data_IF_703415982936
#
_entry.id   IF_703415982936
#
_cell.length_a   1.000
_cell.length_b   1.000
_cell.length_c   1.000
_cell.angle_alpha   90.00
_cell.angle_beta   90.00
_cell.angle_gamma   90.00
#
_symmetry.space_group_name_H-M   'P 1'
#
loop_
_entity.id
_entity.type
_entity.pdbx_description
1 polymer ?
#
# COMPACT_ATOMS: atom_id res chain seq x y z
N UNK A 1 -1.09 3.03 9.75
CA UNK A 1 -0.15 3.38 10.70
C UNK A 1 -0.69 4.19 11.92
N UNK A 2 -0.20 3.27 13.15
CA UNK A 2 -1.14 3.83 14.02
C UNK A 2 -0.94 5.43 14.25
N UNK A 3 -2.23 5.48 14.56
CA UNK A 3 -2.85 6.90 15.64
C UNK A 3 -2.05 7.88 15.07
N UNK A 4 -2.60 8.54 13.82
CA UNK A 4 -2.31 9.68 13.27
C UNK A 4 -2.63 10.41 12.32
N UNK A 5 -3.91 11.17 12.25
CA UNK A 5 -4.62 12.39 11.09
C UNK A 5 -2.89 13.11 11.14
N UNK A 6 -1.91 12.50 9.57
CA UNK A 6 -1.31 13.39 8.91
C UNK A 6 0.01 12.93 9.96
N UNK A 7 0.45 11.79 10.34
CA UNK A 7 1.25 11.46 11.12
C UNK A 7 2.88 11.32 10.24
N UNK A 8 2.73 10.69 9.03
CA UNK A 8 4.02 10.07 8.56
C UNK A 8 4.26 10.24 6.63
N UNK A 9 4.07 11.66 6.78
CA UNK A 9 4.33 12.48 5.26
C UNK A 9 5.70 11.35 4.62
N UNK A 10 5.47 10.98 3.19
CA UNK A 10 6.44 10.52 2.47
C UNK A 10 8.00 10.84 3.18
N UNK A 11 8.45 10.00 4.02
CA UNK A 11 9.70 10.61 4.48
C UNK A 11 10.43 10.48 3.20
N UNK A 12 11.62 11.34 3.27
CA UNK A 12 12.39 11.22 2.18
C UNK A 12 13.38 9.62 2.01
N UNK A 13 12.83 8.69 3.09
CA UNK A 13 13.58 7.57 2.61
C UNK A 13 12.87 6.89 1.92
N UNK A 14 11.61 6.71 1.62
CA UNK A 14 10.40 6.07 0.71
C UNK A 14 11.09 6.16 -0.80
N UNK A 15 11.45 7.32 -1.01
CA UNK A 15 12.28 7.88 -2.41
C UNK A 15 13.35 6.29 -2.63
N UNK A 16 13.65 5.47 -1.61
CA UNK A 16 14.51 4.37 -2.11
C UNK A 16 13.59 3.29 -2.70
N UNK A 17 12.50 3.61 -1.90
CA UNK A 17 11.31 2.22 -2.33
C UNK A 17 11.29 1.75 -3.61
N UNK A 18 11.30 0.06 -3.69
CA UNK A 18 10.78 -0.47 -5.25
C UNK A 18 9.57 0.53 -5.61
N UNK A 19 9.39 1.09 -7.19
CA UNK A 19 8.16 1.20 -7.53
C UNK A 19 7.12 1.01 -7.04
N UNK A 20 6.62 -0.67 -6.82
CA UNK A 20 5.43 -0.63 -6.49
C UNK A 20 5.01 -0.92 -5.03
N UNK A 21 6.55 -0.89 -3.95
CA UNK A 21 6.45 -0.73 -2.92
C UNK A 21 5.80 1.10 -2.62
N UNK A 22 6.26 1.68 -3.39
CA UNK A 22 5.78 2.82 -3.49
C UNK A 22 4.76 3.13 -3.66
N UNK A 23 4.48 2.66 -4.72
CA UNK A 23 3.22 2.78 -4.82
C UNK A 23 2.26 2.55 -4.58
N UNK A 24 1.99 0.88 -3.86
CA UNK A 24 1.12 0.92 -2.72
C UNK A 24 0.65 1.74 -1.16
N UNK A 25 2.49 2.19 -0.78
CA UNK A 25 2.23 2.62 0.10
C UNK A 25 1.71 3.70 0.11
N UNK A 26 1.35 4.66 -0.90
CA UNK A 26 0.80 6.19 -1.65
C UNK A 26 -0.50 5.77 -1.73
N UNK A 27 -0.94 4.57 -2.12
CA UNK A 27 -2.58 4.31 -2.41
C UNK A 27 -3.40 4.10 -0.73
N UNK A 28 -2.46 3.21 0.31
CA UNK A 28 -2.29 2.74 1.47
C UNK A 28 -3.11 4.30 2.59
N UNK A 29 -1.87 5.30 2.27
CA UNK A 29 -1.81 6.46 2.72
C UNK A 29 -3.20 7.37 2.19
N UNK A 30 -3.40 7.31 1.06
CA UNK A 30 -4.64 8.08 0.40
C UNK A 30 -6.34 7.11 0.47
N UNK A 31 -5.99 5.80 0.97
CA UNK A 31 -6.70 5.37 1.57
C UNK A 31 -7.28 5.57 2.93
N UNK A 32 -6.22 6.17 3.63
CA UNK A 32 -6.64 6.72 5.34
C UNK A 32 -7.49 8.34 5.02
N UNK A 33 -6.31 8.91 3.87
CA UNK A 33 -7.01 10.11 4.05
C UNK A 33 -8.42 10.04 3.24
N UNK A 34 -8.91 9.15 2.59
CA UNK A 34 -10.14 9.20 1.56
C UNK A 34 -11.35 8.98 2.53
N UNK A 35 -10.57 8.08 3.76
CA UNK A 35 -11.84 6.92 4.56
C UNK A 35 -10.79 6.90 5.60
N UNK A 36 -11.34 7.38 7.20
CA UNK A 36 -10.62 7.05 8.83
C UNK A 36 -12.65 6.15 8.83
N UNK A 37 -11.95 5.40 10.07
CA UNK A 37 -13.33 5.25 10.74
C UNK A 37 -12.67 5.48 12.13
N UNK A 38 -13.00 7.01 12.66
CA UNK A 38 -12.31 7.12 14.03
C UNK A 38 -12.80 5.79 15.50
N UNK A 39 -12.33 5.76 16.24
CA UNK A 39 -12.14 4.79 17.08
C UNK A 39 -12.13 3.03 16.77
N UNK A 40 -11.92 2.84 15.57
CA UNK A 40 -11.51 1.56 14.94
C UNK A 40 -10.33 1.87 14.10
N UNK A 41 -9.58 1.56 14.56
CA UNK A 41 -7.71 1.31 13.95
C UNK A 41 -7.94 0.15 13.29
N UNK A 42 -8.29 -0.67 13.19
CA UNK A 42 -8.39 -2.22 12.93
C UNK A 42 -8.90 -2.01 11.58
N UNK A 43 -10.29 -1.50 11.53
CA UNK A 43 -10.98 -1.41 10.06
C UNK A 43 -10.65 -0.59 9.59
N UNK A 44 -9.70 0.77 9.60
CA UNK A 44 -9.32 1.77 9.24
C UNK A 44 -7.82 1.06 8.19
N UNK A 45 -7.17 0.40 9.02
CA UNK A 45 -5.46 -0.26 8.33
C UNK A 45 -6.77 -1.51 7.77
N UNK A 46 -7.34 -2.35 7.85
CA UNK A 46 -7.93 -3.55 6.61
C UNK A 46 -8.28 -2.49 5.79
N UNK A 47 -9.07 -1.48 6.19
CA UNK A 47 -9.89 -0.68 4.82
C UNK A 47 -8.74 -0.49 3.66
N UNK A 48 -7.61 0.35 4.33
CA UNK A 48 -6.36 1.05 3.97
C UNK A 48 -5.29 -0.33 2.77
N UNK A 49 -5.27 -1.08 3.66
CA UNK A 49 -5.19 -2.42 3.05
C UNK A 49 -5.66 -2.95 2.04
N UNK A 50 -6.44 -3.27 1.68
CA UNK A 50 -7.48 -3.68 1.07
C UNK A 50 -7.21 -2.56 -0.25
N UNK A 51 -7.37 -1.39 -0.30
CA UNK A 51 -7.65 -0.34 -0.90
C UNK A 51 -6.00 -0.82 -1.75
N UNK A 52 -4.78 -0.19 -1.17
CA UNK A 52 -3.71 -0.97 -1.15
C UNK A 52 -3.47 -1.57 -2.39
N UNK A 53 -3.78 -2.88 -1.95
CA UNK A 53 -3.66 -4.30 -2.82
C UNK A 53 -4.19 -4.14 -4.25
N UNK A 54 -5.40 -3.98 -3.97
CA UNK A 54 -6.07 -3.93 -5.41
C UNK A 54 -5.77 -2.61 -5.94
N UNK A 55 -5.26 -1.47 -5.88
CA UNK A 55 -4.37 -0.30 -6.28
C UNK A 55 -3.16 -0.69 -7.05
N UNK A 56 -2.36 -1.77 -6.34
CA UNK A 56 -1.33 -2.32 -6.31
C UNK A 56 -1.39 -3.21 -7.63
N UNK A 57 -2.70 -3.73 -8.04
CA UNK A 57 -2.41 -5.37 -8.86
C UNK A 57 -3.03 -3.79 -10.13
N UNK A 58 -3.82 -3.16 -10.30
CA UNK A 58 -4.13 -2.08 -11.28
C UNK A 58 -3.16 -1.45 -11.85
N UNK A 59 -2.61 -0.68 -10.85
CA UNK A 59 -1.24 -0.05 -10.67
C UNK A 59 -0.01 -1.30 -11.79
N UNK A 60 0.55 -2.26 -11.54
CA UNK A 60 1.19 -2.99 -11.94
C UNK A 60 0.61 -3.60 -13.18
N UNK A 61 -0.84 -3.78 -13.67
CA UNK A 61 -1.48 -3.99 -15.03
C UNK A 61 -1.17 -2.76 -15.85
N UNK A 62 -0.77 -1.44 -15.65
CA UNK A 62 -0.49 -0.39 -16.19
C UNK A 62 0.69 -0.06 -16.59
N UNK A 63 1.37 -0.13 -15.68
CA UNK A 63 2.90 0.46 -15.29
C UNK A 63 3.99 -0.31 -15.16
N UNK A 64 3.52 -1.42 -14.79
CA UNK A 64 4.35 -1.97 -14.22
C UNK A 64 5.03 -3.12 -15.17
N UNK A 65 6.14 -3.73 -14.86
CA UNK A 65 7.12 -4.59 -15.78
C UNK A 65 6.80 -5.90 -15.42
N UNK A 66 7.18 -6.62 -16.23
CA UNK A 66 6.78 -8.23 -15.71
C UNK A 66 7.56 -8.92 -14.72
N UNK A 67 8.92 -8.10 -14.73
CA UNK A 67 10.01 -8.81 -13.20
C UNK A 67 9.20 -8.17 -11.85
N UNK A 68 8.36 -6.93 -11.93
CA UNK A 68 7.85 -6.24 -11.00
C UNK A 68 6.45 -7.06 -10.84
N UNK A 69 5.74 -7.72 -11.39
CA UNK A 69 4.79 -8.50 -11.23
C UNK A 69 4.82 -9.76 -10.43
N UNK A 70 6.13 -10.35 -10.94
CA UNK A 70 6.47 -11.44 -10.73
C UNK A 70 7.15 -11.68 -9.34
N UNK A 71 7.76 -10.35 -8.99
CA UNK A 71 8.33 -9.99 -7.61
C UNK A 71 7.31 -9.92 -6.89
N UNK A 72 6.27 -9.21 -6.86
CA UNK A 72 5.13 -8.49 -6.41
C UNK A 72 4.01 -10.39 -6.11
N UNK A 73 3.76 -11.17 -7.25
CA UNK A 73 3.10 -12.65 -7.16
C UNK A 73 4.21 -13.61 -6.48
N UNK A 74 5.52 -13.54 -6.04
CA UNK A 74 6.38 -14.51 -4.89
C UNK A 74 5.90 -14.02 -3.78
N UNK A 75 6.11 -12.91 -3.40
CA UNK A 75 6.02 -12.26 -2.24
C UNK A 75 4.27 -12.70 -1.48
N UNK A 76 3.51 -12.35 -2.73
CA UNK A 76 2.00 -12.87 -2.04
C UNK A 76 2.23 -14.23 -1.68
N UNK A 77 2.57 -14.76 -2.68
CA UNK A 77 2.90 -16.31 -1.88
C UNK A 77 3.43 -16.40 -0.69
N UNK A 78 4.77 -16.20 -0.30
CA UNK A 78 5.37 -16.40 0.86
C UNK A 78 4.72 -15.88 1.85
N UNK A 79 3.79 -14.62 1.92
CA UNK A 79 2.98 -14.48 3.00
C UNK A 79 2.01 -15.32 3.17
N UNK A 80 1.21 -15.79 2.00
CA UNK A 80 0.13 -16.71 2.38
C UNK A 80 0.09 -17.81 3.42
N UNK A 81 1.40 -18.46 3.37
CA UNK A 81 2.11 -19.55 3.50
C UNK A 81 2.60 -19.41 5.45
#
# INVERSE_FOLDING_TARGET
STLGWFGDPVLNTFVGLPRPALAALICHELAHARQFFPGDTALSEAFATVVEEEALERWLAREGTEEEGLRYLRRKLEVSN
#
